data_IF_320751534082
#
_entry.id   IF_320751534082
#
_cell.length_a   1.000
_cell.length_b   1.000
_cell.length_c   1.000
_cell.angle_alpha   90.00
_cell.angle_beta   90.00
_cell.angle_gamma   90.00
#
_symmetry.space_group_name_H-M   'P 1'
#
loop_
_entity.id
_entity.type
_entity.pdbx_description
1 polymer ?
#
# COMPACT_ATOMS: atom_id res chain seq x y z
N UNK A 1 -7.90 21.75 -14.09
CA UNK A 1 -6.52 21.56 -14.11
C UNK A 1 -6.01 20.57 -14.34
N UNK A 2 -5.03 20.17 -15.60
CA UNK A 2 -4.34 19.19 -15.54
C UNK A 2 -3.66 18.44 -14.62
N UNK A 3 -3.60 16.93 -14.46
CA UNK A 3 -2.87 16.25 -13.22
C UNK A 3 -1.24 15.81 -14.36
N UNK A 4 -0.50 16.61 -14.22
CA UNK A 4 0.54 16.35 -14.96
C UNK A 4 1.60 14.80 -14.73
N UNK A 5 1.13 13.51 -14.67
CA UNK A 5 1.93 12.52 -14.56
C UNK A 5 2.50 12.10 -15.47
N UNK A 6 3.75 12.03 -15.52
CA UNK A 6 4.23 10.99 -16.96
C UNK A 6 4.30 9.42 -16.43
N UNK A 7 4.30 8.55 -16.75
CA UNK A 7 3.92 6.89 -16.76
C UNK A 7 5.70 6.31 -17.53
N UNK A 8 6.23 6.14 -16.91
CA UNK A 8 7.09 5.37 -17.64
C UNK A 8 7.48 3.96 -17.24
N UNK A 9 7.60 3.10 -18.42
CA UNK A 9 8.24 2.01 -18.57
C UNK A 9 9.34 1.79 -18.92
N UNK A 10 10.24 0.78 -17.57
CA UNK A 10 11.47 0.63 -17.64
C UNK A 10 11.77 -0.83 -17.89
N UNK A 11 12.48 -1.29 -17.93
CA UNK A 11 13.12 -2.92 -18.10
C UNK A 11 13.96 -2.99 -16.85
N UNK A 12 14.05 -4.47 -16.83
CA UNK A 12 14.68 -4.54 -15.55
C UNK A 12 15.96 -4.75 -15.32
N UNK A 13 16.34 -4.08 -16.57
CA UNK A 13 17.80 -4.01 -17.06
C UNK A 13 18.72 -3.07 -17.17
N UNK A 14 17.95 -1.81 -17.13
CA UNK A 14 17.66 -0.37 -17.11
C UNK A 14 17.57 0.26 -15.94
N UNK A 15 16.69 -0.46 -15.24
CA UNK A 15 16.27 0.03 -14.33
C UNK A 15 16.71 1.26 -13.37
N UNK A 16 17.99 0.53 -12.50
CA UNK A 16 19.08 1.99 -11.97
C UNK A 16 19.00 3.04 -12.57
N UNK A 17 19.29 3.06 -14.13
CA UNK A 17 19.36 4.18 -14.94
C UNK A 17 18.39 5.25 -14.69
N UNK A 18 16.84 4.91 -14.79
CA UNK A 18 15.77 5.80 -14.94
C UNK A 18 15.01 5.05 -13.85
N UNK A 19 15.02 4.40 -12.81
CA UNK A 19 13.88 4.15 -11.58
C UNK A 19 14.65 4.66 -10.52
N UNK A 20 13.74 5.12 -9.41
CA UNK A 20 14.25 5.72 -8.33
C UNK A 20 14.96 5.11 -7.03
N UNK A 21 14.51 3.37 -7.05
CA UNK A 21 14.73 3.03 -5.53
C UNK A 21 14.23 1.62 -6.07
N UNK A 22 15.60 0.32 -6.02
CA UNK A 22 15.12 -0.81 -6.05
C UNK A 22 14.15 -1.44 -5.38
N UNK A 23 13.51 -3.25 -5.81
CA UNK A 23 14.16 -3.14 -6.65
C UNK A 23 13.48 -3.50 -8.26
N UNK A 24 13.75 -4.10 -9.28
CA UNK A 24 13.50 -3.82 -10.43
C UNK A 24 12.43 -4.38 -10.69
N UNK A 25 11.54 -3.41 -11.29
CA UNK A 25 9.90 -4.07 -11.56
C UNK A 25 9.09 -3.94 -10.95
N UNK A 26 9.22 -3.43 -9.59
CA UNK A 26 8.04 -2.85 -8.42
C UNK A 26 7.58 -1.61 -8.88
N UNK A 27 6.94 -1.04 -9.01
CA UNK A 27 6.25 0.15 -9.42
C UNK A 27 6.41 1.37 -8.45
N UNK A 28 6.86 2.65 -8.42
CA UNK A 28 7.12 3.67 -7.68
C UNK A 28 7.02 4.67 -8.15
N UNK A 29 6.02 6.01 -7.33
CA UNK A 29 5.87 7.16 -7.45
C UNK A 29 7.22 7.72 -7.29
N UNK A 30 7.80 8.76 -7.95
CA UNK A 30 8.56 10.01 -7.28
C UNK A 30 8.37 11.07 -8.41
N UNK A 31 8.33 12.30 -7.82
CA UNK A 31 7.98 13.83 -8.30
C UNK A 31 7.15 13.60 -9.21
N UNK A 32 5.89 13.46 -8.77
CA UNK A 32 4.73 13.38 -9.58
C UNK A 32 4.62 12.92 -11.10
N UNK A 33 5.82 11.32 -11.36
CA UNK A 33 5.61 10.52 -12.09
C UNK A 33 5.35 8.88 -11.58
N UNK A 34 4.81 7.86 -12.24
CA UNK A 34 5.19 6.79 -11.79
C UNK A 34 5.98 5.73 -12.95
N UNK A 35 6.49 4.86 -12.25
CA UNK A 35 7.76 4.28 -12.91
C UNK A 35 7.41 2.87 -12.79
N UNK A 36 7.25 2.19 -13.89
CA UNK A 36 6.66 0.78 -13.52
C UNK A 36 7.51 0.06 -14.84
N UNK A 37 7.67 -1.21 -14.30
CA UNK A 37 8.41 -2.28 -15.23
C UNK A 37 7.78 -2.97 -15.76
N UNK A 38 8.55 -3.09 -17.56
CA UNK A 38 8.22 -3.50 -18.56
C UNK A 38 8.23 -4.82 -18.74
N UNK A 39 9.36 -5.36 -17.27
CA UNK A 39 9.75 -6.72 -17.67
C UNK A 39 8.65 -7.28 -16.00
N UNK A 40 8.79 -8.46 -15.67
CA UNK A 40 8.51 -9.43 -14.39
C UNK A 40 8.81 -8.91 -13.24
N UNK A 41 8.10 -8.71 -12.14
CA UNK A 41 8.80 -8.05 -11.25
C UNK A 41 9.91 -8.86 -10.54
N UNK A 42 11.04 -8.08 -9.99
CA UNK A 42 11.96 -9.02 -9.07
C UNK A 42 11.18 -9.88 -8.09
N UNK A 43 10.48 -9.23 -7.34
CA UNK A 43 9.71 -9.17 -6.39
C UNK A 43 8.35 -10.23 -6.48
N UNK A 44 7.97 -9.95 -7.47
CA UNK A 44 6.79 -11.07 -7.93
C UNK A 44 7.52 -12.41 -7.95
N UNK A 45 8.38 -12.19 -8.43
CA UNK A 45 9.55 -13.81 -8.50
C UNK A 45 9.72 -14.42 -7.52
N UNK A 46 10.41 -13.44 -6.68
CA UNK A 46 10.40 -14.13 -5.00
C UNK A 46 9.38 -14.37 -4.10
N UNK A 47 8.20 -13.89 -4.47
CA UNK A 47 7.05 -14.37 -4.04
C UNK A 47 6.77 -15.34 -4.78
N UNK A 48 6.83 -15.49 -5.52
CA UNK A 48 6.38 -17.20 -6.18
C UNK A 48 6.85 -18.34 -5.69
N UNK A 49 8.39 -18.29 -5.69
CA UNK A 49 9.12 -19.03 -4.97
C UNK A 49 9.06 -18.99 -3.71
N UNK A 50 8.43 -18.24 -2.84
CA UNK A 50 8.17 -18.75 -1.33
C UNK A 50 6.67 -18.97 -1.51
N UNK A 51 5.96 -19.02 -2.15
CA UNK A 51 4.52 -19.73 -2.49
C UNK A 51 4.49 -20.85 -2.31
N UNK A 52 5.53 -21.78 -3.21
CA UNK A 52 5.82 -23.39 -3.34
C UNK A 52 5.43 -23.60 -2.07
N UNK A 53 5.96 -22.99 -0.45
CA UNK A 53 6.50 -23.66 0.71
C UNK A 53 4.40 -23.57 1.14
N UNK A 54 3.81 -23.01 0.95
CA UNK A 54 2.51 -22.66 1.54
C UNK A 54 1.92 -24.20 1.49
N UNK A 55 0.75 -24.48 2.24
CA UNK A 55 -0.13 -25.64 2.96
C UNK A 55 -0.98 -25.57 1.60
N UNK A 56 -1.39 -27.09 0.40
CA UNK A 56 -1.53 -27.39 -0.24
C UNK A 56 -3.36 -26.09 -0.78
N UNK A 57 -3.88 -26.31 0.72
CA UNK A 57 -5.07 -25.77 0.54
C UNK A 57 -5.00 -24.29 0.32
N UNK A 58 -3.87 -23.66 0.91
CA UNK A 58 -3.81 -21.39 0.59
C UNK A 58 -3.53 -21.97 -0.71
N UNK A 59 -2.12 -22.78 -1.24
CA UNK A 59 -2.01 -22.44 -2.85
C UNK A 59 -2.89 -22.47 -3.73
N UNK A 60 -3.76 -23.64 -3.84
CA UNK A 60 -4.86 -23.76 -4.55
C UNK A 60 -6.15 -22.47 -4.32
N UNK A 61 -6.22 -22.21 -2.88
CA UNK A 61 -6.66 -20.82 -3.22
C UNK A 61 -5.98 -19.93 -4.41
N UNK A 62 -4.71 -19.49 -3.68
CA UNK A 62 -3.93 -18.16 -4.48
C UNK A 62 -4.42 -18.59 -6.14
N UNK A 63 -4.15 -19.99 -6.26
CA UNK A 63 -3.93 -20.29 -8.15
C UNK A 63 -5.06 -20.14 -8.55
N UNK A 64 -6.49 -20.03 -7.82
CA UNK A 64 -7.89 -20.16 -8.24
C UNK A 64 -8.03 -18.32 -8.98
N UNK A 65 -7.12 -17.58 -8.16
CA UNK A 65 -7.11 -16.09 -8.49
C UNK A 65 -6.05 -15.30 -9.33
N UNK A 66 -4.77 -15.97 -9.20
CA UNK A 66 -3.05 -15.87 -9.71
C UNK A 66 -3.48 -16.60 -10.89
N UNK A 67 -4.01 -17.76 -11.14
CA UNK A 67 -3.45 -18.49 -12.08
C UNK A 67 -2.63 -19.86 -11.87
N UNK A 68 -2.31 -20.73 -12.69
CA UNK A 68 -1.86 -22.11 -12.64
C UNK A 68 -0.42 -21.85 -13.97
N UNK A 69 0.84 -21.52 -13.66
CA UNK A 69 1.09 -21.23 -12.77
C UNK A 69 0.77 -19.63 -12.00
N UNK A 70 0.83 -19.82 -10.65
CA UNK A 70 0.41 -18.54 -10.23
C UNK A 70 1.51 -17.48 -10.58
N UNK A 71 0.73 -16.28 -11.18
CA UNK A 71 1.29 -14.65 -11.81
C UNK A 71 1.15 -13.46 -10.65
N UNK A 72 2.27 -13.57 -9.46
CA UNK A 72 2.55 -12.17 -8.87
C UNK A 72 2.56 -11.10 -9.20
N UNK A 73 2.79 -11.11 -10.45
CA UNK A 73 2.66 -9.81 -10.93
C UNK A 73 1.14 -9.03 -10.75
N UNK A 74 0.68 -9.67 -10.58
CA UNK A 74 -1.21 -9.41 -10.48
C UNK A 74 -1.46 -8.76 -9.49
N UNK A 75 -0.48 -8.77 -8.32
CA UNK A 75 -0.05 -8.48 -7.01
C UNK A 75 0.65 -6.81 -7.01
N UNK A 76 1.95 -7.74 -7.28
CA UNK A 76 3.56 -6.53 -7.18
C UNK A 76 3.40 -5.37 -7.99
N UNK A 77 2.87 -5.84 -9.43
CA UNK A 77 2.81 -4.56 -10.74
C UNK A 77 1.37 -3.74 -10.84
N UNK A 78 0.51 -4.84 -10.88
CA UNK A 78 -0.94 -4.48 -11.12
C UNK A 78 -1.39 -3.44 -10.03
N UNK A 79 -1.70 -3.92 -8.89
CA UNK A 79 -2.10 -3.63 -7.98
C UNK A 79 -1.37 -2.50 -6.96
N UNK A 80 0.13 -2.64 -6.86
CA UNK A 80 0.91 -1.52 -6.32
C UNK A 80 0.91 -0.21 -7.69
N UNK A 81 1.14 -0.47 -8.74
CA UNK A 81 0.90 0.58 -10.16
C UNK A 81 0.09 1.42 -9.50
N UNK A 82 -1.50 1.04 -8.70
CA UNK A 82 -2.75 2.04 -8.45
C UNK A 82 -2.48 2.53 -7.21
N UNK A 83 -1.85 1.90 -6.18
CA UNK A 83 -0.97 2.27 -5.15
C UNK A 83 -0.71 3.81 -5.48
N UNK A 84 0.74 3.54 -6.10
CA UNK A 84 1.47 4.54 -6.61
C UNK A 84 0.81 5.88 -6.87
N UNK A 85 -0.16 5.21 -8.14
CA UNK A 85 -1.38 6.40 -8.53
C UNK A 85 -2.13 7.61 -7.39
N UNK A 86 -2.62 6.65 -6.23
CA UNK A 86 -3.04 6.80 -5.38
C UNK A 86 -1.82 8.13 -4.35
N UNK A 87 -0.86 7.67 -4.23
CA UNK A 87 -0.07 8.67 -3.78
C UNK A 87 0.17 9.58 -4.53
N UNK A 88 0.14 9.73 -5.76
CA UNK A 88 0.73 10.99 -6.51
C UNK A 88 -0.94 11.95 -6.55
N UNK A 89 -2.20 11.13 -6.26
CA UNK A 89 -3.22 12.09 -6.30
C UNK A 89 -3.28 12.72 -5.03
N UNK A 90 -2.79 12.18 -4.30
CA UNK A 90 -2.24 13.16 -2.76
C UNK A 90 -1.40 14.26 -2.63
N UNK A 91 -0.28 13.56 -3.37
CA UNK A 91 0.65 14.55 -3.58
C UNK A 91 0.61 15.87 -4.43
N UNK A 92 -0.32 15.76 -5.47
CA UNK A 92 -1.03 17.22 -6.05
C UNK A 92 -1.70 18.37 -5.33
N UNK A 93 -2.21 18.00 -3.98
CA UNK A 93 -2.69 18.94 -3.15
C UNK A 93 -1.62 19.06 -1.73
N UNK A 94 -1.14 17.64 -1.16
CA UNK A 94 -0.45 17.66 -0.24
C UNK A 94 0.81 17.17 -0.21
N UNK A 95 1.76 17.55 0.54
CA UNK A 95 3.26 17.05 0.05
C UNK A 95 3.79 16.67 0.84
N UNK A 96 3.56 16.88 2.78
CA UNK A 96 4.09 16.40 3.15
C UNK A 96 3.02 16.15 4.98
N UNK A 97 2.96 14.62 4.71
CA UNK A 97 1.91 13.88 5.57
C UNK A 97 2.62 13.96 6.90
N UNK A 98 1.55 13.94 7.87
CA UNK A 98 1.67 14.04 9.36
C UNK A 98 1.98 12.40 10.10
N UNK A 99 1.48 11.67 9.41
CA UNK A 99 1.87 10.21 9.03
C UNK A 99 2.15 9.22 8.39
N UNK A 100 3.40 8.91 7.82
CA UNK A 100 3.57 7.73 6.72
C UNK A 100 2.44 6.67 7.09
N UNK A 101 2.14 6.07 7.64
CA UNK A 101 1.33 4.84 8.16
C UNK A 101 0.07 5.35 7.41
N UNK A 102 -0.12 6.54 7.72
CA UNK A 102 -1.82 6.85 7.31
C UNK A 102 -1.90 7.28 5.54
N UNK A 103 -0.65 7.55 5.24
CA UNK A 103 -0.57 7.49 3.52
C UNK A 103 -0.50 6.67 2.91
N UNK A 104 0.45 5.23 3.87
CA UNK A 104 0.19 4.24 3.06
C UNK A 104 -0.76 3.67 2.73
N UNK A 105 -1.70 3.40 4.07
CA UNK A 105 -3.10 3.40 4.16
C UNK A 105 -4.08 3.86 3.25
N UNK A 106 -4.05 5.06 3.03
CA UNK A 106 -4.62 6.02 1.62
C UNK A 106 -3.95 5.26 0.21
N UNK A 107 -2.93 5.02 0.23
CA UNK A 107 -2.92 4.78 -1.22
C UNK A 107 -3.53 3.23 -1.28
N UNK A 108 -3.36 2.84 -0.54
CA UNK A 108 -3.80 1.30 -0.05
C UNK A 108 -5.04 1.13 -0.45
N UNK A 109 -6.00 1.82 0.07
CA UNK A 109 -7.60 2.13 0.32
C UNK A 109 -7.75 2.77 -1.40
N UNK A 110 -7.13 3.40 -2.01
CA UNK A 110 -7.45 4.12 -3.52
C UNK A 110 -7.27 2.91 -4.06
N UNK A 111 -6.05 1.91 -4.28
CA UNK A 111 -5.90 0.83 -4.95
C UNK A 111 -6.84 -0.54 -4.73
N UNK A 112 -7.64 -0.12 -3.69
CA UNK A 112 -8.82 -1.37 -2.81
C UNK A 112 -10.11 -0.42 -3.79
N UNK A 113 -10.71 0.45 -3.58
CA UNK A 113 -11.31 1.12 -4.20
C UNK A 113 -11.45 0.86 -5.53
N UNK A 114 -10.77 1.34 -6.31
CA UNK A 114 -10.24 1.02 -8.12
C UNK A 114 -10.30 -0.36 -8.18
N UNK A 115 -9.85 -1.53 -7.69
CA UNK A 115 -9.98 -2.96 -8.36
C UNK A 115 -11.09 -3.47 -7.47
N UNK A 116 -12.40 -2.70 -6.26
CA UNK A 116 -13.49 -3.28 -6.17
C UNK A 116 -14.59 -3.05 -7.26
N UNK A 117 -14.46 -1.54 -8.16
CA UNK A 117 -15.26 -1.39 -8.92
C UNK A 117 -14.78 -1.80 -10.44
N UNK A 118 -13.50 -2.20 -10.62
CA UNK A 118 -12.89 -2.21 -12.17
C UNK A 118 -12.49 -3.64 -12.64
N UNK A 119 -11.93 -4.31 -11.23
CA UNK A 119 -11.39 -6.10 -10.86
C UNK A 119 -11.96 -6.54 -9.95
N UNK A 120 -12.66 -7.05 -10.04
CA UNK A 120 -13.58 -7.07 -8.39
C UNK A 120 -12.52 -8.61 -8.33
N UNK A 121 -12.56 -9.31 -9.41
CA UNK A 121 -11.75 -10.98 -9.61
C UNK A 121 -10.47 -10.25 -8.60
N UNK A 122 -9.72 -9.49 -9.16
CA UNK A 122 -8.25 -8.97 -9.02
C UNK A 122 -8.11 -8.96 -7.42
N UNK A 123 -9.47 -8.03 -6.87
CA UNK A 123 -9.63 -7.36 -5.50
C UNK A 123 -10.06 -8.48 -4.89
N UNK A 124 -10.64 -9.82 -5.05
CA UNK A 124 -10.89 -10.95 -3.83
C UNK A 124 -9.22 -11.67 -3.92
N UNK A 125 -8.57 -11.32 -4.94
CA UNK A 125 -7.28 -12.18 -5.33
C UNK A 125 -6.79 -11.21 -4.07
N UNK A 126 -5.99 -10.08 -4.08
CA UNK A 126 -5.07 -9.41 -3.45
C UNK A 126 -5.60 -8.96 -1.58
N UNK A 127 -7.02 -9.40 -1.58
CA UNK A 127 -7.29 -9.25 -0.23
C UNK A 127 -7.21 -10.88 0.33
N UNK A 128 -7.06 -11.81 -0.64
CA UNK A 128 -6.77 -13.04 -0.37
C UNK A 128 -5.64 -13.37 0.04
N UNK A 129 -4.43 -12.77 -0.97
CA UNK A 129 -3.34 -12.59 -0.41
C UNK A 129 -2.72 -11.91 0.79
N UNK A 130 -3.05 -10.68 0.73
CA UNK A 130 -2.87 -9.78 1.84
C UNK A 130 -3.23 -10.88 3.72
N UNK A 131 -4.42 -11.54 3.40
CA UNK A 131 -4.90 -12.28 4.61
C UNK A 131 -3.69 -12.99 4.97
N UNK A 132 -3.06 -14.08 4.48
CA UNK A 132 -2.31 -14.96 3.96
C UNK A 132 -1.17 -14.41 4.47
N UNK A 133 -0.60 -13.39 4.34
CA UNK A 133 1.16 -12.58 4.34
C UNK A 133 1.03 -11.73 5.52
N UNK A 134 -0.36 -11.53 6.08
CA UNK A 134 -0.57 -10.87 7.27
C UNK A 134 -0.70 -11.95 8.59
N UNK A 135 -0.79 -13.16 8.31
CA UNK A 135 -1.09 -14.11 9.26
C UNK A 135 0.44 -14.89 9.27
N UNK A 136 0.98 -14.66 8.23
CA UNK A 136 2.38 -15.48 8.58
C UNK A 136 3.56 -14.63 9.52
N UNK A 137 3.72 -15.63 10.97
CA UNK A 137 4.69 -15.10 11.51
C UNK A 137 5.76 -15.76 11.28
N UNK A 138 6.27 -14.71 10.10
CA UNK A 138 7.73 -14.27 9.44
C UNK A 138 8.47 -14.46 10.94
N UNK A 139 9.48 -15.52 11.29
CA UNK A 139 10.87 -15.29 11.89
C UNK A 139 11.55 -14.16 11.50
N UNK A 140 11.53 -13.33 10.85
CA UNK A 140 12.63 -11.91 10.54
C UNK A 140 11.75 -10.56 10.41
N UNK A 141 10.10 -10.42 11.10
CA UNK A 141 9.73 -9.88 11.59
C UNK A 141 10.26 -9.40 13.18
N UNK A 142 10.53 -8.26 13.13
CA UNK A 142 11.20 -7.40 13.99
C UNK A 142 10.56 -6.32 14.92
N UNK A 143 9.76 -5.86 13.93
CA UNK A 143 9.29 -4.45 14.51
C UNK A 143 7.31 -4.49 13.96
N UNK A 144 6.86 -4.80 14.96
CA UNK A 144 5.11 -4.76 14.51
C UNK A 144 4.27 -3.47 14.88
N UNK A 145 5.25 -2.29 15.27
CA UNK A 145 4.20 -1.06 15.83
C UNK A 145 4.47 0.12 14.64
N UNK A 146 2.98 0.69 14.91
CA UNK A 146 3.09 1.75 13.88
C UNK A 146 4.52 3.31 14.01
N UNK A 147 4.54 3.26 15.96
CA UNK A 147 5.76 4.38 15.80
C UNK A 147 7.30 3.46 15.40
N UNK A 148 7.55 2.06 15.24
CA UNK A 148 8.41 2.08 14.78
C UNK A 148 8.53 1.82 13.01
N UNK A 149 7.22 1.56 12.52
CA UNK A 149 7.24 1.92 11.20
C UNK A 149 7.34 3.28 10.89
N UNK A 150 7.22 4.65 11.68
CA UNK A 150 7.33 5.94 11.35
C UNK A 150 8.78 6.26 11.67
N UNK A 151 9.33 5.47 12.44
CA UNK A 151 11.12 5.69 12.95
C UNK A 151 12.00 5.54 12.01
N UNK A 152 11.58 4.13 11.13
CA UNK A 152 12.42 3.37 10.37
C UNK A 152 12.09 3.64 8.95
N UNK A 153 11.11 3.42 8.93
CA UNK A 153 10.75 3.73 7.25
C UNK A 153 11.59 3.03 6.46
N UNK A 154 11.39 2.91 5.43
CA UNK A 154 12.34 2.83 3.71
C UNK A 154 13.81 3.97 4.18
N UNK A 155 15.03 3.38 3.95
CA UNK A 155 15.12 1.79 4.00
C UNK A 155 15.63 0.97 5.19
N UNK A 156 15.82 1.87 6.55
CA UNK A 156 15.63 1.64 7.68
C UNK A 156 15.17 0.35 8.26
N UNK A 157 13.65 -0.07 8.11
CA UNK A 157 12.70 -1.02 8.46
C UNK A 157 13.10 -2.35 7.87
N UNK A 158 13.70 -2.51 6.76
CA UNK A 158 13.83 -3.47 6.05
C UNK A 158 12.84 -3.99 5.02
N UNK A 159 13.24 -4.58 3.70
CA UNK A 159 12.25 -5.48 3.17
C UNK A 159 10.94 -6.34 3.50
N UNK A 160 11.65 -7.12 4.44
CA UNK A 160 10.42 -8.34 4.68
C UNK A 160 9.62 -7.79 5.90
N UNK A 161 10.29 -6.82 7.22
CA UNK A 161 9.49 -6.01 7.87
C UNK A 161 8.14 -5.01 6.76
N UNK A 162 8.44 -4.05 6.17
CA UNK A 162 7.93 -3.36 4.63
C UNK A 162 6.77 -4.33 4.72
N UNK A 163 6.79 -5.22 3.83
CA UNK A 163 5.86 -5.88 3.82
C UNK A 163 4.86 -6.34 4.32
N UNK A 164 5.65 -6.92 5.19
CA UNK A 164 4.22 -7.22 6.66
C UNK A 164 3.06 -6.21 6.93
N UNK A 165 3.84 -5.12 7.00
CA UNK A 165 3.29 -3.87 7.38
C UNK A 165 2.19 -3.20 6.19
N UNK A 166 2.76 -3.91 4.89
CA UNK A 166 1.78 -3.52 3.70
C UNK A 166 0.62 -4.39 3.89
N UNK A 167 0.85 -5.42 4.44
CA UNK A 167 -0.07 -6.65 4.17
C UNK A 167 -1.30 -5.97 5.57
N UNK A 168 -0.94 -5.57 6.66
CA UNK A 168 -1.91 -5.10 7.49
C UNK A 168 -2.07 -4.06 7.15
N UNK A 169 -1.98 -3.11 6.31
CA UNK A 169 -2.87 -2.07 5.52
C UNK A 169 -3.10 -2.53 4.64
N UNK A 170 -3.43 -3.35 3.78
CA UNK A 170 -4.15 -3.73 2.60
C UNK A 170 -5.19 -4.35 4.04
N UNK A 171 -5.78 -4.98 4.68
CA UNK A 171 -6.47 -5.35 5.80
C UNK A 171 -7.16 -4.32 6.06
N UNK A 172 -6.70 -3.07 6.77
CA UNK A 172 -7.30 -2.16 7.11
C UNK A 172 -8.33 -1.24 5.61
N UNK A 173 -7.27 -1.29 4.53
CA UNK A 173 -8.01 -0.91 3.26
C UNK A 173 -8.74 -1.73 2.73
N UNK A 174 -9.05 -3.09 3.01
CA UNK A 174 -10.37 -3.96 2.61
C UNK A 174 -11.64 -3.33 3.57
N UNK A 175 -11.34 -3.44 5.35
CA UNK A 175 -12.73 -2.62 6.28
C UNK A 175 -12.67 -1.38 5.63
N UNK A 176 -11.93 -0.68 5.44
CA UNK A 176 -12.46 0.62 5.18
C UNK A 176 -12.93 0.93 4.20
N UNK A 177 -12.97 0.25 3.09
CA UNK A 177 -13.77 0.16 1.58
C UNK A 177 -14.90 -0.50 2.00
N UNK A 178 -15.38 -1.72 3.06
CA UNK A 178 -16.01 -2.45 3.39
C UNK A 178 -17.76 -1.23 3.92
N UNK A 179 -16.81 -0.63 5.00
CA UNK A 179 -17.44 0.40 6.00
C UNK A 179 -17.67 1.88 5.11
N UNK A 180 -16.77 2.12 4.61
CA UNK A 180 -17.04 3.63 4.21
C UNK A 180 -17.01 3.50 2.74
N UNK A 181 -16.72 3.21 1.70
CA UNK A 181 -16.43 2.89 0.45
C UNK A 181 -16.00 4.60 0.14
N UNK A 182 -16.36 4.97 -1.19
CA UNK A 182 -15.74 5.70 -1.61
C UNK A 182 -15.20 6.99 -1.22
N UNK A 183 -16.98 7.30 -0.37
CA UNK A 183 -16.84 8.46 0.45
C UNK A 183 -15.49 8.41 1.76
N UNK A 184 -15.29 7.20 2.37
CA UNK A 184 -14.08 7.38 3.01
C UNK A 184 -13.15 7.30 2.78
N UNK A 185 -12.71 7.34 1.44
CA UNK A 185 -11.21 7.56 0.86
C UNK A 185 -11.04 9.07 0.35
N UNK A 186 -12.15 9.81 0.15
CA UNK A 186 -12.04 10.78 -0.41
C UNK A 186 -12.06 11.88 1.17
N UNK A 187 -13.08 11.14 2.17
CA UNK A 187 -12.62 12.21 3.54
C UNK A 187 -11.19 11.74 4.01
N UNK A 188 -10.50 10.65 3.97
CA UNK A 188 -9.37 10.20 4.06
C UNK A 188 -8.20 11.38 3.55
N UNK A 189 -8.58 11.61 1.93
CA UNK A 189 -7.51 12.29 1.29
C UNK A 189 -7.55 13.85 1.67
N UNK A 190 -9.12 14.63 1.69
CA UNK A 190 -8.97 15.84 2.88
C UNK A 190 -8.49 16.05 4.07
N UNK A 191 -8.25 14.98 4.77
CA UNK A 191 -7.79 14.97 5.78
C UNK A 191 -5.93 14.82 5.90
N UNK A 192 -5.36 13.98 5.04
CA UNK A 192 -4.11 14.34 4.29
C UNK A 192 -3.93 15.96 4.22
N UNK A 193 -4.75 16.12 3.05
CA UNK A 193 -4.32 17.55 2.49
C UNK A 193 -4.32 19.18 3.81
N UNK A 194 -5.43 18.60 4.28
CA UNK A 194 -5.89 19.75 5.40
C UNK A 194 -4.67 19.08 6.40
N UNK A 195 -4.32 18.54 6.75
CA UNK A 195 -3.19 18.39 7.79
C UNK A 195 -1.65 18.36 7.28
N UNK A 196 -1.71 18.83 6.06
CA UNK A 196 0.00 18.80 5.38
C UNK A 196 1.01 19.80 6.76
N UNK A 197 1.84 18.94 6.39
CA UNK A 197 3.19 19.71 7.56
C UNK A 197 3.68 20.99 6.51
N UNK A 198 3.68 21.24 5.46
CA UNK A 198 3.62 22.45 4.78
C UNK A 198 2.80 23.85 5.09
N UNK A 199 1.80 23.37 5.45
CA UNK A 199 0.59 24.38 5.97
C UNK A 199 0.51 24.46 7.64
N UNK A 200 0.74 23.06 8.66
CA UNK A 200 0.48 22.97 10.06
C UNK A 200 2.14 22.29 10.45
N UNK A 201 1.91 22.31 11.69
CA UNK A 201 2.70 21.50 12.95
C UNK A 201 2.43 20.27 12.72
N UNK A 202 3.62 19.73 12.84
CA UNK A 202 3.66 17.87 13.34
C UNK A 202 2.72 17.73 14.52
N UNK A 203 1.54 16.66 14.59
CA UNK A 203 0.84 16.77 15.92
C UNK A 203 1.53 15.34 16.47
N UNK A 204 1.04 15.71 17.99
CA UNK A 204 1.66 14.30 18.88
C UNK A 204 0.53 13.39 18.63
N UNK A 205 0.49 12.18 19.45
CA UNK A 205 -0.36 11.58 18.85
C UNK A 205 -1.61 10.84 19.46
N UNK A 206 -1.91 12.50 20.67
CA UNK A 206 -3.35 12.84 21.39
C UNK A 206 -4.19 14.18 20.29
N UNK A 207 -3.28 14.66 19.81
CA UNK A 207 -3.89 15.81 18.96
C UNK A 207 -4.33 14.72 17.49
N UNK A 208 -3.54 14.29 17.17
CA UNK A 208 -3.66 13.39 15.75
C UNK A 208 -5.28 12.68 16.20
N UNK A 209 -4.98 12.16 17.32
CA UNK A 209 -6.42 11.09 17.53
C UNK A 209 -7.55 11.91 17.57
N UNK A 210 -7.19 13.21 18.03
CA UNK A 210 -8.76 14.42 18.07
C UNK A 210 -8.73 14.09 17.30
N UNK A 211 -7.78 14.76 15.98
CA UNK A 211 -8.14 15.28 14.60
C UNK A 211 -8.52 14.64 13.89
N UNK A 212 -7.94 12.99 13.97
CA UNK A 212 -9.19 11.83 13.24
C UNK A 212 -10.36 12.11 13.88
N UNK A 213 -10.56 11.80 14.70
CA UNK A 213 -11.95 11.54 14.97
C UNK A 213 -13.13 12.93 15.13
N UNK A 214 -12.42 14.24 14.64
CA UNK A 214 -13.50 15.14 14.47
C UNK A 214 -13.63 15.04 12.72
N UNK A 215 -12.45 14.87 12.18
CA UNK A 215 -12.52 14.99 10.60
C UNK A 215 -13.37 13.61 10.05
N UNK A 216 -12.84 12.32 10.41
CA UNK A 216 -13.34 11.15 9.98
C UNK A 216 -14.45 10.81 10.68
N UNK A 217 -14.68 10.90 11.84
CA UNK A 217 -15.80 10.67 12.76
C UNK A 217 -14.93 9.15 13.84
N UNK A 218 -15.63 9.49 14.89
CA UNK A 218 -15.14 8.12 15.83
C UNK A 218 -14.78 6.61 15.19
N UNK A 219 -15.64 5.73 14.01
CA UNK A 219 -15.14 4.71 13.35
C UNK A 219 -14.13 4.83 12.82
N UNK A 220 -14.26 5.31 12.08
CA UNK A 220 -13.15 5.42 11.05
C UNK A 220 -11.45 5.97 11.70
N UNK A 221 -11.68 6.71 12.73
CA UNK A 221 -10.48 7.10 13.61
C UNK A 221 -10.47 5.85 14.42
N UNK A 222 -10.82 5.15 14.96
CA UNK A 222 -10.93 3.83 15.41
C UNK A 222 -10.33 2.69 14.81
N UNK A 223 -10.93 2.33 13.36
CA UNK A 223 -10.31 1.74 12.82
C UNK A 223 -8.82 1.85 11.91
N UNK A 224 -8.39 3.08 11.63
CA UNK A 224 -7.00 3.61 11.87
C UNK A 224 -6.32 3.00 12.57
N UNK A 225 -6.62 3.86 13.74
CA UNK A 225 -5.68 3.63 14.84
C UNK A 225 -5.81 2.10 15.53
N UNK A 226 -6.90 1.44 15.68
CA UNK A 226 -6.28 -0.10 16.19
C UNK A 226 -5.21 -0.84 15.87
N UNK A 227 -4.39 -0.94 16.98
CA UNK A 227 -3.22 -1.83 16.17
C UNK A 227 -2.66 -2.77 17.13
N UNK A 228 -3.47 -4.19 17.02
CA UNK A 228 -2.78 -4.69 17.99
C UNK A 228 -2.20 -6.29 17.47
N UNK A 229 -1.01 -6.08 17.39
CA UNK A 229 0.07 -6.95 17.17
C UNK A 229 1.13 -7.08 17.90
#
# INVERSE_FOLDING_TARGET
>A
MDFPIAILFVSNAEWNDYAYFPPPGMPQAWAGNIFLGSDKSVVALEAEQQLKNLPVDQLKKLQQYFGDPIDMDLFYRNNVAVHELGHCYHHFEGTKVQRRWIQEVFATYAARAYLVNHEPDLATATATYAEVGSQAHFPFIKHTSLGKFEELYLPGLGPQNYEWFQFQFFKKAVQLQEKFGEKGLIDLQEFLIQTDLVKTKKMDDAQLQKQLIEQLGPEMAELLLSWDF
#
